data_IF_734753583297
#
_entry.id   IF_734753583297
#
_cell.length_a   1.000
_cell.length_b   1.000
_cell.length_c   1.000
_cell.angle_alpha   90.00
_cell.angle_beta   90.00
_cell.angle_gamma   90.00
#
_symmetry.space_group_name_H-M   'P 1'
#
loop_
_entity.id
_entity.type
_entity.pdbx_description
1 polymer ?
#
# COMPACT_ATOMS: atom_id res chain seq x y z
N UNK A 1 13.38 -15.31 1.23
CA UNK A 1 14.02 -13.84 1.19
C UNK A 1 12.43 -13.49 2.33
N UNK A 2 12.89 -12.97 3.41
CA UNK A 2 11.54 -11.82 4.19
C UNK A 2 11.66 -10.43 3.49
N UNK A 3 10.64 -10.23 3.14
CA UNK A 3 10.48 -8.74 2.74
C UNK A 3 9.72 -8.18 3.56
N UNK A 4 9.46 -6.86 3.52
CA UNK A 4 8.31 -5.56 4.34
C UNK A 4 8.26 -4.97 2.80
N UNK A 5 6.53 -4.45 2.72
CA UNK A 5 6.37 -3.71 2.12
C UNK A 5 4.57 -3.37 2.36
N UNK A 6 4.70 -2.18 2.22
CA UNK A 6 3.20 -1.71 2.34
C UNK A 6 2.24 -2.52 1.16
N UNK A 7 1.16 -2.48 1.93
CA UNK A 7 0.16 -2.97 0.89
C UNK A 7 -1.26 -2.66 1.45
N UNK A 8 -1.80 -1.99 0.29
CA UNK A 8 -3.32 -2.21 0.28
C UNK A 8 -3.94 -2.15 -0.56
N UNK A 9 -5.29 -3.05 -0.57
CA UNK A 9 -5.94 -3.68 -1.64
C UNK A 9 -7.47 -3.36 -1.68
N UNK A 10 -8.07 -3.01 -2.86
CA UNK A 10 -9.23 -2.61 -2.60
C UNK A 10 -10.31 -3.22 -3.82
N UNK A 11 -10.85 -2.74 -4.40
CA UNK A 11 -12.18 -3.15 -5.62
C UNK A 11 -11.61 -2.39 -6.76
N UNK A 12 -10.80 -1.12 -6.76
CA UNK A 12 -10.55 -0.79 -7.56
C UNK A 12 -9.40 0.02 -7.12
N UNK A 13 -8.34 0.47 -7.94
CA UNK A 13 -7.10 0.88 -8.03
C UNK A 13 -7.74 2.32 -7.31
N UNK A 14 -8.54 3.61 -7.59
CA UNK A 14 -8.69 4.79 -7.08
C UNK A 14 -9.51 4.91 -5.72
N UNK A 15 -9.95 3.63 -5.16
CA UNK A 15 -10.49 3.27 -3.94
C UNK A 15 -9.00 2.81 -3.23
N UNK A 16 -8.58 2.27 -4.06
CA UNK A 16 -6.95 1.37 -2.90
C UNK A 16 -5.85 3.12 -2.75
N UNK A 17 -5.76 4.06 -3.98
CA UNK A 17 -5.40 4.93 -3.71
C UNK A 17 -5.66 5.70 -2.52
N UNK A 18 -7.35 6.07 -2.96
CA UNK A 18 -8.21 7.04 -2.10
C UNK A 18 -7.62 6.35 -0.42
N UNK A 19 -7.35 5.24 -0.61
CA UNK A 19 -7.38 4.67 1.77
C UNK A 19 -5.98 4.75 1.21
N UNK A 20 -5.27 4.53 0.70
CA UNK A 20 -3.58 5.07 0.52
C UNK A 20 -3.35 6.16 1.28
N UNK A 21 -4.38 7.44 1.24
CA UNK A 21 -4.47 8.65 1.59
C UNK A 21 -3.81 8.85 2.74
N UNK A 22 -4.13 7.85 3.53
CA UNK A 22 -3.95 7.64 5.19
C UNK A 22 -2.53 7.07 5.23
N UNK A 23 -1.70 6.53 4.35
CA UNK A 23 -0.47 6.29 4.28
C UNK A 23 0.58 7.30 4.32
N UNK A 24 -0.40 7.98 3.04
CA UNK A 24 0.74 9.28 2.75
C UNK A 24 0.89 10.50 4.02
N UNK A 25 -0.44 10.73 4.88
CA UNK A 25 -0.15 11.42 5.95
C UNK A 25 0.33 11.15 6.99
N UNK A 26 0.65 9.88 7.44
CA UNK A 26 1.69 8.99 8.16
C UNK A 26 3.02 9.26 8.22
N UNK A 27 3.31 9.10 6.77
CA UNK A 27 4.80 9.50 6.13
C UNK A 27 5.34 10.71 6.46
N UNK A 28 4.32 11.67 6.10
CA UNK A 28 4.59 13.40 6.08
C UNK A 28 4.31 13.34 7.63
N UNK A 29 3.79 13.03 8.52
CA UNK A 29 3.99 13.34 9.83
C UNK A 29 4.98 12.84 10.76
N UNK A 30 5.52 11.74 10.36
CA UNK A 30 6.62 11.37 10.55
C UNK A 30 8.02 12.39 9.97
N UNK A 31 7.95 12.10 8.71
CA UNK A 31 8.89 13.06 8.25
C UNK A 31 9.16 14.80 8.88
N UNK A 32 8.03 15.19 9.58
CA UNK A 32 7.89 16.20 10.20
C UNK A 32 8.12 16.38 11.19
N UNK A 33 8.51 15.44 12.28
CA UNK A 33 8.77 14.68 13.18
C UNK A 33 7.69 15.24 14.40
N UNK A 34 6.54 15.44 13.55
CA UNK A 34 5.75 15.95 14.59
C UNK A 34 4.06 14.14 14.20
N UNK A 35 4.72 13.39 14.69
CA UNK A 35 3.48 12.33 15.11
C UNK A 35 2.06 12.25 15.47
N UNK A 36 1.34 12.23 15.01
CA UNK A 36 -0.41 12.70 14.51
C UNK A 36 -0.82 11.15 14.91
N UNK A 37 -2.29 11.00 15.52
CA UNK A 37 -3.16 9.87 15.22
C UNK A 37 -3.34 9.75 13.76
N UNK A 38 -3.57 8.65 13.58
CA UNK A 38 -3.86 7.98 11.72
C UNK A 38 -5.29 9.27 11.58
N UNK A 39 -4.63 9.76 10.15
CA UNK A 39 -6.01 10.76 9.82
C UNK A 39 -7.07 10.05 8.86
N UNK A 40 -8.38 10.16 8.41
CA UNK A 40 -9.09 10.09 7.60
C UNK A 40 -8.51 9.85 5.97
N UNK A 41 -8.89 8.73 5.17
CA UNK A 41 -8.26 9.17 3.90
C UNK A 41 -9.20 10.32 3.38
N UNK A 42 -8.29 10.89 2.12
CA UNK A 42 -8.46 12.21 1.89
C UNK A 42 -8.27 11.90 0.34
N UNK A 43 -8.94 12.85 -1.13
CA UNK A 43 -8.72 13.59 -2.11
C UNK A 43 -8.26 14.35 -2.34
N UNK A 44 -7.57 15.54 -1.19
CA UNK A 44 -6.83 16.37 -0.97
C UNK A 44 -5.74 16.50 -0.60
N UNK A 45 -4.77 15.34 -1.05
CA UNK A 45 -3.59 15.19 -0.79
C UNK A 45 -2.66 16.39 -0.78
N UNK A 46 -2.84 17.17 -2.60
CA UNK A 46 -1.94 17.68 -3.08
C UNK A 46 -1.93 19.67 -2.02
N UNK A 47 -3.53 19.71 -1.16
CA UNK A 47 -3.76 20.70 -0.83
C UNK A 47 -3.01 20.67 0.54
N UNK A 48 -3.04 19.65 1.15
CA UNK A 48 -2.67 19.07 2.40
C UNK A 48 -1.30 19.38 2.51
N UNK A 49 -0.14 19.16 1.32
CA UNK A 49 1.04 18.38 1.65
C UNK A 49 1.84 19.91 1.01
N UNK A 50 3.11 20.60 1.02
CA UNK A 50 3.81 21.04 0.41
C UNK A 50 3.99 20.13 -0.97
N UNK A 51 4.87 20.70 -2.05
CA UNK A 51 4.99 20.54 -3.27
C UNK A 51 5.93 18.97 -3.16
N UNK A 52 7.40 19.60 -2.44
CA UNK A 52 8.08 18.10 -1.90
C UNK A 52 7.31 16.82 -1.49
N UNK A 53 6.74 17.44 -0.76
CA UNK A 53 6.08 16.47 0.64
C UNK A 53 4.93 15.47 -0.42
N UNK A 54 4.42 15.91 -1.27
CA UNK A 54 3.68 15.50 -2.12
C UNK A 54 4.33 14.40 -3.27
N UNK A 55 5.60 14.71 -3.95
CA UNK A 55 6.44 14.18 -4.58
C UNK A 55 7.16 12.83 -3.83
N UNK A 56 7.57 13.39 -2.73
CA UNK A 56 7.85 12.28 -1.79
C UNK A 56 6.80 11.29 -1.41
N UNK A 57 5.70 11.70 -1.03
CA UNK A 57 4.28 10.71 -0.73
C UNK A 57 4.04 9.71 -2.47
N UNK A 58 4.06 10.79 -3.22
CA UNK A 58 3.72 9.58 -4.39
C UNK A 58 4.73 8.56 -5.44
N UNK A 59 5.94 8.74 -4.73
CA UNK A 59 6.71 8.37 -4.72
C UNK A 59 7.19 6.95 -4.09
N UNK A 60 6.34 6.97 -2.66
CA UNK A 60 6.52 6.25 -2.04
C UNK A 60 5.11 5.55 -2.01
N UNK A 61 4.17 5.88 -2.56
CA UNK A 61 2.81 5.25 -2.84
C UNK A 61 2.94 4.54 -4.20
N UNK A 62 3.97 4.88 -5.11
CA UNK A 62 3.73 4.09 -6.34
C UNK A 62 4.78 3.15 -6.34
N UNK A 63 5.98 2.93 -5.53
CA UNK A 63 6.61 1.61 -4.86
C UNK A 63 5.59 0.86 -4.12
N UNK A 64 4.57 1.15 -3.21
CA UNK A 64 3.90 0.12 -2.32
C UNK A 64 3.07 -0.68 -3.59
N UNK A 65 2.71 -1.85 -2.74
CA UNK A 65 1.45 -2.92 -3.20
C UNK A 65 0.21 -2.12 -3.16
N UNK A 66 -0.14 -1.30 -3.74
CA UNK A 66 -1.45 -0.14 -3.75
C UNK A 66 -2.17 -0.53 -5.17
N UNK A 67 -3.28 -0.89 -5.20
CA UNK A 67 -4.39 -1.21 -6.10
C UNK A 67 -5.46 -1.79 -5.97
N UNK A 68 -6.06 -2.05 -7.41
CA UNK A 68 -6.93 -3.55 -7.30
C UNK A 68 -6.36 -5.35 -7.00
N UNK A 69 -6.72 -5.45 -7.11
CA UNK A 69 -6.28 -7.06 -6.69
C UNK A 69 -5.34 -7.69 -8.00
N UNK A 70 -6.14 -7.26 -9.40
CA UNK A 70 -5.00 -7.55 -10.49
C UNK A 70 -4.03 -6.53 -11.00
N UNK A 71 -3.95 -5.22 -10.09
CA UNK A 71 -2.82 -4.26 -10.55
C UNK A 71 -1.81 -4.94 -9.23
N UNK A 72 -2.36 -5.07 -7.89
CA UNK A 72 -1.30 -5.52 -6.74
C UNK A 72 -0.62 -6.96 -7.05
N UNK A 73 -1.15 -7.53 -7.76
CA UNK A 73 -0.74 -9.27 -8.55
C UNK A 73 0.57 -9.07 -9.47
N UNK A 74 0.38 -7.91 -10.64
CA UNK A 74 1.27 -7.54 -11.22
C UNK A 74 2.19 -6.99 -10.72
N UNK A 75 2.05 -6.14 -9.39
CA UNK A 75 3.56 -5.38 -9.31
C UNK A 75 3.96 -6.22 -8.00
N UNK A 76 3.68 -7.34 -7.65
CA UNK A 76 4.24 -8.39 -7.06
C UNK A 76 4.92 -9.48 -7.67
N UNK A 77 4.34 -9.73 -9.05
CA UNK A 77 4.70 -10.74 -10.20
C UNK A 77 5.88 -9.78 -10.74
N UNK A 78 5.88 -8.43 -10.97
CA UNK A 78 7.34 -7.12 -11.12
C UNK A 78 8.43 -7.59 -10.00
N UNK A 79 8.10 -7.78 -8.91
CA UNK A 79 8.54 -7.37 -7.56
C UNK A 79 9.59 -8.65 -7.38
N UNK A 80 9.19 -9.69 -7.65
CA UNK A 80 9.78 -10.86 -7.31
C UNK A 80 10.91 -11.17 -8.76
N UNK A 81 10.10 -11.22 -9.58
CA UNK A 81 11.17 -10.70 -11.38
C UNK A 81 12.55 -10.33 -11.05
N UNK A 82 11.97 -9.06 -10.21
CA UNK A 82 13.60 -7.89 -10.29
C UNK A 82 14.54 -8.51 -8.67
N UNK A 83 13.39 -9.15 -7.92
CA UNK A 83 14.41 -9.31 -6.48
C UNK A 83 14.72 -10.76 -6.16
N UNK A 84 14.06 -11.59 -6.93
CA UNK A 84 13.90 -12.85 -6.84
C UNK A 84 12.61 -13.37 -5.43
N UNK A 85 12.68 -14.67 -5.78
CA UNK A 85 11.83 -15.47 -5.10
C UNK A 85 11.10 -14.73 -3.50
N UNK A 86 10.45 -14.50 -2.92
CA UNK A 86 9.80 -14.44 -1.56
C UNK A 86 9.57 -15.62 -0.90
N UNK A 87 9.96 -15.97 0.61
CA UNK A 87 9.39 -17.04 1.68
C UNK A 87 8.45 -16.10 2.55
N UNK A 88 8.48 -14.75 2.85
CA UNK A 88 7.82 -14.43 3.68
C UNK A 88 7.62 -12.85 3.52
N UNK A 89 5.93 -12.63 3.04
CA UNK A 89 5.99 -11.11 2.95
C UNK A 89 4.99 -10.14 4.06
N UNK A 90 6.07 -9.48 4.84
CA UNK A 90 5.25 -8.48 6.01
C UNK A 90 4.34 -7.63 5.26
N UNK A 91 3.39 -7.71 5.73
CA UNK A 91 2.70 -6.20 4.79
C UNK A 91 2.26 -5.10 6.23
N UNK A 92 2.44 -3.92 5.29
CA UNK A 92 1.91 -2.74 6.39
C UNK A 92 0.87 -2.14 5.83
N UNK A 93 -0.43 -1.72 6.10
CA UNK A 93 -1.54 -1.28 6.18
C UNK A 93 -1.85 -0.25 7.06
N UNK A 94 -1.17 1.17 6.34
CA UNK A 94 -2.24 2.57 7.07
C UNK A 94 -3.28 2.83 6.44
N UNK A 95 -4.42 2.12 7.12
CA UNK A 95 -5.60 2.27 6.52
C UNK A 95 -7.02 2.85 7.48
N UNK A 96 -7.36 3.62 7.74
CA UNK A 96 -7.72 4.43 8.83
C UNK A 96 -9.06 4.09 9.65
N UNK A 97 -9.83 3.00 8.53
CA UNK A 97 -11.02 2.22 8.96
C UNK A 97 -10.85 1.03 8.97
N UNK A 98 -10.90 0.77 10.22
CA UNK A 98 -10.43 -0.90 10.53
C UNK A 98 -11.10 -1.47 9.55
N UNK A 99 -12.37 -1.96 9.12
CA UNK A 99 -13.04 -2.81 7.98
C UNK A 99 -12.55 -2.44 6.72
N UNK A 100 -11.95 -1.47 6.06
CA UNK A 100 -11.45 -1.55 5.03
C UNK A 100 -9.82 -1.76 4.91
N UNK A 101 -9.76 -1.75 6.09
CA UNK A 101 -7.82 -2.85 6.47
C UNK A 101 -7.95 -4.35 6.27
N UNK A 102 -9.12 -4.57 7.45
CA UNK A 102 -9.40 -5.89 7.46
C UNK A 102 -9.90 -6.73 6.08
N UNK A 103 -10.53 -6.36 5.03
CA UNK A 103 -10.95 -6.44 3.85
C UNK A 103 -9.93 -6.59 2.57
N UNK A 104 -8.79 -5.24 2.89
CA UNK A 104 -7.78 -4.98 2.09
C UNK A 104 -6.80 -6.22 2.55
N UNK A 105 -6.33 -7.05 3.83
CA UNK A 105 -6.04 -8.27 4.11
C UNK A 105 -6.29 -9.44 3.64
N UNK A 106 -7.67 -9.43 3.59
CA UNK A 106 -8.01 -10.86 2.85
C UNK A 106 -7.97 -10.77 1.20
N UNK A 107 -7.97 -9.37 0.61
CA UNK A 107 -7.90 -9.57 -0.78
C UNK A 107 -6.01 -9.74 -0.91
N UNK A 108 -5.12 -9.38 -0.41
CA UNK A 108 -4.06 -9.47 -0.23
C UNK A 108 -3.82 -10.97 -0.29
N UNK A 109 -4.22 -11.50 1.02
CA UNK A 109 -4.38 -13.19 0.91
C UNK A 109 -4.64 -13.67 -0.07
N UNK A 110 -5.99 -13.19 -0.88
CA UNK A 110 -6.21 -13.87 -1.92
C UNK A 110 -5.35 -14.17 -3.38
N UNK A 111 -4.66 -13.17 -3.34
CA UNK A 111 -3.38 -12.89 -4.76
C UNK A 111 -2.15 -13.85 -4.21
N UNK A 112 -1.72 -13.46 -3.04
CA UNK A 112 -0.56 -13.92 -2.49
C UNK A 112 -0.75 -15.93 -2.56
N UNK A 113 -2.05 -16.62 -1.81
CA UNK A 113 -2.51 -18.24 -2.02
C UNK A 113 -2.63 -18.40 -3.54
N UNK A 114 -3.19 -17.43 -4.30
CA UNK A 114 -3.37 -17.40 -5.88
C UNK A 114 -1.81 -17.81 -6.24
N UNK A 115 -1.18 -16.98 -6.19
CA UNK A 115 0.00 -17.20 -6.74
C UNK A 115 0.96 -17.87 -6.44
N UNK A 116 0.97 -18.44 -4.98
CA UNK A 116 1.57 -19.48 -4.38
C UNK A 116 1.27 -21.33 -4.67
N UNK A 117 0.03 -20.72 -5.42
CA UNK A 117 -0.59 -22.34 -5.53
C UNK A 117 -0.47 -22.75 -7.10
N UNK A 118 -0.13 -21.48 -8.22
CA UNK A 118 0.08 -21.77 -9.34
C UNK A 118 1.64 -21.98 -9.47
N UNK A 119 2.36 -21.80 -8.39
CA UNK A 119 3.67 -22.21 -8.69
C UNK A 119 4.18 -23.60 -8.14
N UNK A 120 3.53 -24.75 -7.73
CA UNK A 120 3.38 -25.57 -7.27
C UNK A 120 3.00 -27.17 -8.63
#
# INVERSE_FOLDING_TARGET
MIVCLNAIVADTDEQAYYLASTQAQVMVSITRGKMQPVQPPTDDLKGLLTPREFEMAQQRLNQSLIGSEETVKQKLEAFIEVYGEIDELMAISYVYDQNAQLESYKKLKNIIDTHFTDNK
#
